data_IF_371798592595
#
_entry.id   IF_371798592595
#
_cell.length_a   1.000
_cell.length_b   1.000
_cell.length_c   1.000
_cell.angle_alpha   90.00
_cell.angle_beta   90.00
_cell.angle_gamma   90.00
#
_symmetry.space_group_name_H-M   'P 1'
#
loop_
_entity.id
_entity.type
_entity.pdbx_description
1 polymer ?
#
# COMPACT_ATOMS: atom_id res chain seq x y z
N UNK A 1 -21.06 -47.67 -2.59
CA UNK A 1 -21.64 -46.26 -1.71
C UNK A 1 -20.72 -46.70 -0.27
N UNK A 2 -18.89 -47.47 -0.06
CA UNK A 2 -18.68 -47.42 1.01
C UNK A 2 -17.57 -46.54 1.04
N UNK A 3 -16.55 -46.12 0.51
CA UNK A 3 -15.34 -45.98 0.65
C UNK A 3 -15.12 -44.00 0.76
N UNK A 4 -15.74 -43.36 1.16
CA UNK A 4 -16.02 -41.64 0.88
C UNK A 4 -15.21 -41.09 2.38
N UNK A 5 -15.41 -41.77 3.46
CA UNK A 5 -15.36 -41.15 4.55
C UNK A 5 -13.37 -41.13 4.82
N UNK A 6 -12.95 -42.30 4.75
CA UNK A 6 -11.57 -42.92 4.88
C UNK A 6 -10.37 -41.48 4.06
N UNK A 7 -10.84 -41.33 3.11
CA UNK A 7 -10.53 -40.51 1.97
C UNK A 7 -9.98 -39.10 2.81
N UNK A 8 -11.24 -38.65 3.06
CA UNK A 8 -11.64 -37.22 3.58
C UNK A 8 -11.07 -37.24 5.25
N UNK A 9 -11.01 -37.81 5.80
CA UNK A 9 -10.21 -38.03 6.88
C UNK A 9 -8.34 -38.08 7.17
N UNK A 10 -7.82 -38.40 6.01
CA UNK A 10 -6.68 -38.23 6.07
C UNK A 10 -6.36 -37.26 5.45
N UNK A 11 -6.84 -36.75 4.44
CA UNK A 11 -6.60 -35.85 4.14
C UNK A 11 -7.11 -33.99 5.15
N UNK A 12 -7.34 -34.42 5.56
CA UNK A 12 -7.74 -33.17 6.74
C UNK A 12 -6.70 -33.44 7.71
N UNK A 13 -6.50 -34.59 8.34
CA UNK A 13 -5.08 -35.17 8.96
C UNK A 13 -3.84 -34.15 8.66
N UNK A 14 -3.60 -34.73 7.27
CA UNK A 14 -2.18 -34.46 6.36
C UNK A 14 -2.39 -32.74 6.21
N UNK A 15 -3.82 -32.39 6.01
CA UNK A 15 -3.72 -30.60 5.89
C UNK A 15 -3.48 -30.15 6.96
N UNK A 16 -4.03 -30.81 8.06
CA UNK A 16 -3.28 -30.03 9.74
C UNK A 16 -2.44 -30.24 10.24
N UNK A 17 -1.57 -31.53 9.72
CA UNK A 17 -0.16 -31.62 10.14
C UNK A 17 0.94 -30.58 9.03
N UNK A 18 0.28 -30.22 7.84
CA UNK A 18 1.17 -29.33 7.13
C UNK A 18 1.05 -27.46 7.27
N UNK A 19 -0.35 -27.88 8.23
CA UNK A 19 -0.32 -26.10 8.99
C UNK A 19 0.03 -25.96 10.11
N UNK A 20 0.26 -27.01 11.02
CA UNK A 20 0.84 -27.08 11.87
C UNK A 20 2.23 -26.97 12.35
N UNK A 21 2.76 -27.73 10.96
CA UNK A 21 4.67 -27.58 10.69
C UNK A 21 4.80 -26.34 10.28
N UNK A 22 4.28 -25.69 9.18
CA UNK A 22 4.66 -25.01 8.41
C UNK A 22 4.43 -23.84 8.86
N UNK A 23 3.50 -23.42 10.20
CA UNK A 23 3.25 -21.94 10.59
C UNK A 23 4.05 -21.71 11.17
N UNK A 24 5.16 -22.36 11.91
CA UNK A 24 6.05 -21.67 12.79
C UNK A 24 7.38 -21.28 11.98
N UNK A 25 7.28 -21.91 10.69
CA UNK A 25 8.78 -21.84 9.95
C UNK A 25 8.55 -20.39 8.94
N UNK A 26 7.26 -20.44 8.66
CA UNK A 26 6.78 -19.28 7.58
C UNK A 26 6.35 -17.49 8.33
N UNK A 27 7.39 -17.54 9.48
CA UNK A 27 7.75 -15.67 9.56
C UNK A 27 8.60 -15.46 9.06
N UNK A 28 8.36 -14.57 8.10
CA UNK A 28 8.75 -13.41 7.69
C UNK A 28 8.10 -12.11 8.00
N UNK A 29 8.11 -10.92 9.00
CA UNK A 29 7.46 -10.17 8.97
C UNK A 29 6.04 -9.65 8.28
N UNK A 30 4.71 -9.85 9.15
CA UNK A 30 3.78 -9.35 8.96
C UNK A 30 4.22 -8.13 10.08
N UNK A 31 4.27 -6.95 8.40
CA UNK A 31 3.83 -5.88 9.28
C UNK A 31 2.54 -5.48 10.40
N UNK A 32 3.04 -4.96 11.86
CA UNK A 32 2.40 -4.76 12.57
C UNK A 32 0.61 -4.35 12.74
N UNK A 33 0.24 -3.41 11.79
CA UNK A 33 -1.26 -3.59 11.50
C UNK A 33 -2.00 -4.12 11.36
N UNK A 34 -1.73 -5.77 10.73
CA UNK A 34 -2.56 -6.89 10.49
C UNK A 34 -2.81 -8.04 12.30
N UNK A 35 -2.27 -7.61 13.62
CA UNK A 35 -2.68 -7.71 14.05
C UNK A 35 -4.13 -7.32 14.46
N UNK A 36 -5.07 -7.80 14.69
CA UNK A 36 -6.96 -8.15 15.04
C UNK A 36 -6.09 -7.73 16.80
N UNK A 37 -6.45 -6.64 16.95
CA UNK A 37 -6.32 -6.18 18.43
C UNK A 37 -7.29 -7.13 19.04
N UNK A 38 -8.01 -7.89 19.61
CA UNK A 38 -8.47 -8.52 20.44
C UNK A 38 -9.15 -6.88 21.59
N UNK A 39 -9.83 -6.79 21.75
CA UNK A 39 -10.15 -5.68 22.46
C UNK A 39 -10.07 -5.83 24.13
N UNK A 40 -9.05 -5.14 25.01
CA UNK A 40 -9.29 -5.00 26.48
C UNK A 40 -10.51 -4.58 26.90
N UNK A 41 -11.14 -4.68 27.51
CA UNK A 41 -12.78 -3.72 28.01
C UNK A 41 -11.68 -2.75 29.21
N UNK A 42 -12.31 -1.68 29.16
CA UNK A 42 -11.84 -0.17 29.37
C UNK A 42 -11.81 -0.54 31.31
N UNK A 43 -10.70 0.04 31.58
CA UNK A 43 -10.63 0.41 32.93
C UNK A 43 -10.64 2.03 33.16
N UNK A 44 -11.67 2.67 34.38
CA UNK A 44 -12.26 3.74 34.63
C UNK A 44 -10.71 4.59 35.27
N UNK A 45 -10.39 5.27 34.57
CA UNK A 45 -9.21 6.22 36.03
C UNK A 45 -9.70 7.73 35.75
N UNK A 46 -10.40 8.42 36.27
CA UNK A 46 -10.72 9.51 36.83
C UNK A 46 -9.56 9.91 36.88
N UNK A 47 -9.58 11.73 36.37
CA UNK A 47 -9.39 12.87 36.32
C UNK A 47 -9.42 13.56 38.36
N UNK A 48 -8.13 14.11 38.23
CA UNK A 48 -8.58 15.41 39.16
C UNK A 48 -7.93 16.48 38.54
N UNK A 49 -8.59 17.63 38.53
CA UNK A 49 -8.67 18.96 38.30
C UNK A 49 -7.61 19.35 39.70
N UNK A 50 -6.98 20.16 38.90
CA UNK A 50 -6.21 21.66 39.91
C UNK A 50 -5.95 22.48 39.83
N UNK A 51 -6.95 23.72 40.48
CA UNK A 51 -6.91 24.97 40.44
C UNK A 51 -5.60 25.46 39.93
N UNK A 52 -5.98 27.05 39.39
CA UNK A 52 -5.29 28.07 39.20
C UNK A 52 -4.31 28.89 40.52
N UNK A 53 -3.58 29.29 40.65
CA UNK A 53 -3.13 30.50 41.27
C UNK A 53 -2.35 31.37 40.73
N UNK A 54 -3.46 32.60 40.29
CA UNK A 54 -2.72 33.64 39.76
C UNK A 54 -1.80 34.79 41.05
N UNK A 55 -0.41 34.78 41.05
CA UNK A 55 -0.11 36.26 41.78
C UNK A 55 0.42 36.91 41.07
N UNK A 56 -0.54 38.34 41.32
CA UNK A 56 -0.21 39.53 40.63
C UNK A 56 0.50 40.16 41.88
N UNK A 57 1.83 40.77 41.78
CA UNK A 57 2.23 41.76 42.20
C UNK A 57 3.03 43.29 41.70
N UNK A 58 2.45 43.67 41.50
CA UNK A 58 3.29 45.16 40.98
C UNK A 58 2.83 46.35 42.08
N UNK A 59 3.49 47.82 41.86
CA UNK A 59 4.81 48.44 40.63
C UNK A 59 6.09 49.05 41.75
N UNK A 60 6.50 49.36 40.54
CA UNK A 60 7.46 51.01 41.33
C UNK A 60 8.23 51.11 39.70
N UNK A 61 7.72 52.19 40.03
CA UNK A 61 7.99 53.37 38.89
C UNK A 61 8.88 54.11 38.86
N UNK A 62 9.65 54.36 37.87
CA UNK A 62 11.03 54.59 37.58
C UNK A 62 11.13 55.81 35.99
N UNK A 63 10.74 56.53 35.55
CA UNK A 63 10.60 57.27 34.62
C UNK A 63 11.65 57.90 34.37
N UNK A 64 11.99 57.72 33.11
CA UNK A 64 12.50 58.86 31.79
C UNK A 64 12.58 58.04 30.22
N UNK A 65 12.53 58.77 29.32
CA UNK A 65 13.01 58.06 27.63
C UNK A 65 12.92 60.42 27.41
N UNK A 66 13.04 60.25 25.87
CA UNK A 66 14.47 59.13 25.26
C UNK A 66 15.20 60.54 24.43
N UNK A 67 16.64 60.26 23.56
CA UNK A 67 15.97 60.40 22.13
C UNK A 67 16.14 59.33 21.63
N UNK A 68 15.90 58.99 19.68
CA UNK A 68 16.03 58.38 18.93
C UNK A 68 17.07 58.43 18.41
N UNK A 69 17.88 56.99 17.41
CA UNK A 69 18.60 56.85 16.51
C UNK A 69 18.64 55.91 15.92
N UNK A 70 18.59 55.79 14.72
CA UNK A 70 19.32 54.61 13.70
C UNK A 70 18.54 53.18 13.86
N UNK A 71 17.77 53.20 12.62
CA UNK A 71 17.18 52.28 11.79
C UNK A 71 18.34 51.48 11.37
N UNK A 72 18.02 50.47 11.10
CA UNK A 72 19.08 49.13 11.35
C UNK A 72 19.49 47.80 11.58
N UNK A 73 17.95 47.14 12.03
CA UNK A 73 17.85 45.76 12.73
C UNK A 73 16.64 45.08 11.56
N UNK A 74 18.06 44.48 10.61
CA UNK A 74 17.52 43.21 10.27
C UNK A 74 16.49 42.22 10.92
N UNK A 75 15.25 41.98 10.76
CA UNK A 75 14.12 41.60 11.11
C UNK A 75 14.88 39.89 11.37
N UNK A 76 14.98 39.08 11.69
CA UNK A 76 14.66 37.98 11.64
C UNK A 76 13.36 37.04 11.18
N UNK A 77 13.81 37.06 9.12
CA UNK A 77 12.74 36.29 8.71
C UNK A 77 12.20 35.05 9.49
N UNK A 78 12.97 34.36 10.21
CA UNK A 78 12.47 33.32 11.27
C UNK A 78 11.49 32.87 12.35
N UNK A 79 10.85 33.99 12.70
CA UNK A 79 9.45 33.73 13.36
C UNK A 79 8.31 33.46 12.49
N UNK A 80 8.19 34.03 11.20
CA UNK A 80 6.65 33.70 10.69
C UNK A 80 6.25 32.43 10.49
N UNK A 81 7.63 31.45 10.13
CA UNK A 81 7.12 30.00 9.32
C UNK A 81 7.12 28.99 10.86
N UNK A 82 7.06 29.53 12.25
CA UNK A 82 6.83 28.56 13.46
C UNK A 82 5.74 28.89 13.83
N UNK A 83 4.94 30.43 13.64
CA UNK A 83 3.91 30.48 14.35
C UNK A 83 2.66 30.50 13.62
N UNK A 84 3.27 30.52 11.89
CA UNK A 84 2.04 29.66 11.07
C UNK A 84 1.99 27.74 11.35
N UNK A 85 3.15 27.10 12.03
CA UNK A 85 2.94 25.52 12.03
C UNK A 85 2.15 25.49 13.24
N UNK A 86 1.60 26.33 14.34
CA UNK A 86 1.15 26.36 15.34
C UNK A 86 -0.30 26.41 14.92
N UNK A 87 -1.00 27.16 14.27
CA UNK A 87 -2.32 27.51 13.83
C UNK A 87 -2.60 26.29 12.41
N UNK A 88 -2.24 25.72 12.08
CA UNK A 88 -2.94 24.96 11.27
C UNK A 88 -3.52 23.42 11.33
N UNK A 89 -4.78 23.39 11.02
CA UNK A 89 -5.86 22.72 11.86
C UNK A 89 -5.52 21.53 11.20
N UNK A 90 -5.56 20.06 12.02
CA UNK A 90 -5.39 19.11 11.81
C UNK A 90 -6.44 18.60 10.82
N UNK A 91 -6.23 17.97 9.62
CA UNK A 91 -7.03 17.38 8.31
C UNK A 91 -8.29 16.84 9.22
N UNK A 92 -8.68 16.13 10.19
CA UNK A 92 -9.62 15.61 11.02
C UNK A 92 -10.87 16.50 11.11
N UNK A 93 -10.39 17.76 11.07
CA UNK A 93 -11.36 18.64 12.01
C UNK A 93 -11.63 19.38 10.67
N UNK A 94 -11.11 19.10 8.94
CA UNK A 94 -12.00 19.09 7.93
C UNK A 94 -12.78 18.17 7.53
N UNK A 95 -13.17 17.02 8.29
CA UNK A 95 -13.61 16.40 7.38
C UNK A 95 -12.55 14.91 7.06
N UNK A 96 -11.69 15.25 6.78
CA UNK A 96 -10.77 14.61 6.09
C UNK A 96 -10.51 13.16 6.88
N UNK A 97 -10.51 11.91 6.29
CA UNK A 97 -10.13 10.56 6.59
C UNK A 97 -10.25 9.93 5.39
N UNK A 98 -9.12 8.65 5.73
CA UNK A 98 -9.06 7.64 4.79
C UNK A 98 -11.12 7.00 4.51
N UNK A 99 -11.20 7.16 3.46
CA UNK A 99 -12.03 6.24 2.94
C UNK A 99 -12.63 5.15 3.25
N UNK A 100 -13.57 4.68 4.49
CA UNK A 100 -13.98 3.20 4.80
C UNK A 100 -14.91 2.69 3.78
N UNK A 101 -15.42 1.35 3.91
CA UNK A 101 -15.97 0.61 3.09
C UNK A 101 -17.50 0.79 3.46
N UNK A 102 -17.97 1.63 2.22
CA UNK A 102 -19.42 2.37 2.04
C UNK A 102 -19.44 3.84 2.65
N UNK A 103 -18.54 4.04 2.78
CA UNK A 103 -18.13 5.22 2.59
C UNK A 103 -18.24 6.72 1.21
N UNK A 104 -18.72 7.81 1.12
CA UNK A 104 -18.44 8.26 -0.30
C UNK A 104 -16.77 9.13 -0.17
N UNK A 105 -15.94 9.03 -1.33
CA UNK A 105 -14.71 9.36 -0.82
C UNK A 105 -15.08 10.85 -1.99
N UNK A 106 -14.06 11.67 -1.22
CA UNK A 106 -14.33 13.12 -2.27
C UNK A 106 -13.26 13.08 -3.24
N UNK A 107 -12.10 12.73 -2.36
CA UNK A 107 -10.86 12.86 -3.38
C UNK A 107 -9.71 11.24 -3.20
N UNK A 108 -8.56 11.79 -3.61
CA UNK A 108 -7.88 10.76 -3.27
C UNK A 108 -6.31 10.98 -3.75
N UNK A 109 -5.16 10.15 -3.60
CA UNK A 109 -3.92 10.68 -3.66
C UNK A 109 -3.41 9.10 -4.33
N UNK A 110 -2.44 9.10 -5.47
CA UNK A 110 -1.41 8.34 -5.76
C UNK A 110 -0.32 7.45 -4.75
N UNK A 111 -0.37 6.33 -4.15
CA UNK A 111 1.13 6.19 -3.04
C UNK A 111 2.05 6.04 -3.62
N UNK A 112 2.16 5.07 -5.39
CA UNK A 112 2.46 4.54 -6.23
C UNK A 112 2.64 4.92 -7.74
N UNK A 113 3.84 5.17 -8.22
CA UNK A 113 3.49 5.28 -9.61
C UNK A 113 2.93 4.26 -10.47
N UNK A 114 1.77 4.75 -10.97
CA UNK A 114 -0.05 4.77 -11.29
C UNK A 114 -0.30 5.06 -12.61
N UNK A 115 -0.63 3.92 -13.90
CA UNK A 115 -0.80 4.00 -15.08
C UNK A 115 -2.26 4.51 -14.86
N UNK A 116 -2.83 5.46 -15.89
CA UNK A 116 -4.31 6.20 -15.74
C UNK A 116 -4.80 5.32 -17.05
N UNK A 117 -6.12 5.37 -17.25
CA UNK A 117 -6.88 5.37 -18.20
C UNK A 117 -7.92 6.29 -18.70
N UNK A 118 -7.93 5.97 -20.36
CA UNK A 118 -9.51 6.69 -20.87
C UNK A 118 -10.46 6.33 -20.26
N UNK A 119 -11.43 6.66 -20.47
CA UNK A 119 -12.67 5.97 -20.10
C UNK A 119 -13.41 4.86 -21.04
N UNK A 120 -12.33 4.82 -22.01
CA UNK A 120 -12.61 4.26 -23.14
C UNK A 120 -11.95 2.59 -22.75
N UNK A 121 -11.11 2.89 -21.52
CA UNK A 121 -9.87 1.60 -21.26
C UNK A 121 -8.63 2.26 -21.64
N UNK A 122 -8.56 2.58 -22.62
CA UNK A 122 -7.46 3.00 -23.63
C UNK A 122 -6.00 3.37 -22.67
N UNK A 123 -4.54 3.48 -22.36
CA UNK A 123 -3.60 3.55 -21.51
C UNK A 123 -3.35 4.86 -22.08
N UNK A 124 -3.29 6.03 -21.55
CA UNK A 124 -3.27 7.27 -21.54
C UNK A 124 -2.11 7.43 -21.36
N UNK A 125 -1.14 7.03 -19.84
CA UNK A 125 0.16 7.13 -19.62
C UNK A 125 -0.08 7.00 -17.70
N UNK A 126 1.09 7.50 -17.26
CA UNK A 126 1.32 7.56 -15.86
C UNK A 126 1.65 8.45 -15.02
N UNK A 127 1.31 8.87 -13.57
CA UNK A 127 2.12 9.50 -12.80
C UNK A 127 2.38 9.02 -11.67
N UNK A 128 3.16 9.65 -11.20
CA UNK A 128 4.34 9.13 -9.62
C UNK A 128 3.41 9.13 -8.66
N UNK A 129 3.65 8.55 -7.73
CA UNK A 129 2.85 8.81 -6.12
C UNK A 129 3.05 10.57 -5.99
N UNK A 130 1.99 10.55 -5.42
CA UNK A 130 1.46 11.98 -4.83
C UNK A 130 0.76 13.12 -5.80
N UNK A 131 -0.09 11.97 -6.65
CA UNK A 131 -0.67 12.93 -7.90
C UNK A 131 -2.04 13.32 -6.85
N UNK A 132 -2.41 14.50 -6.46
CA UNK A 132 -4.17 14.02 -5.89
C UNK A 132 -5.06 14.04 -7.20
N UNK A 133 -6.21 13.44 -6.84
CA UNK A 133 -7.48 13.37 -7.57
C UNK A 133 -8.70 13.39 -7.01
N UNK A 134 -9.28 13.71 -7.95
CA UNK A 134 -11.22 14.12 -7.40
C UNK A 134 -11.99 12.92 -7.86
N UNK A 135 -12.23 12.27 -6.56
CA UNK A 135 -13.04 11.58 -6.83
C UNK A 135 -14.40 11.60 -7.81
N UNK A 136 -15.16 10.65 -8.67
CA UNK A 136 -16.00 10.78 -9.28
C UNK A 136 -17.32 9.69 -9.54
N UNK A 137 -16.34 8.14 -9.26
CA UNK A 137 -17.13 7.20 -8.99
C UNK A 137 -16.13 6.17 -9.10
N UNK A 138 -17.00 5.04 -9.44
CA UNK A 138 -16.00 3.48 -9.35
C UNK A 138 -16.47 2.53 -10.58
N UNK A 139 -15.64 2.08 -11.22
CA UNK A 139 -15.95 0.70 -12.35
C UNK A 139 -15.34 -0.33 -12.35
N UNK A 140 -16.05 -1.52 -12.59
CA UNK A 140 -15.34 -2.85 -12.95
C UNK A 140 -14.49 -3.05 -13.88
N UNK A 141 -13.56 -3.26 -14.15
CA UNK A 141 -12.99 -3.61 -15.68
C UNK A 141 -12.24 -5.42 -15.41
N UNK A 142 -11.95 -5.54 -16.44
CA UNK A 142 -10.73 -6.83 -16.28
C UNK A 142 -9.65 -7.21 -15.64
N UNK A 143 -9.70 -6.08 -14.87
CA UNK A 143 -8.45 -5.67 -14.35
C UNK A 143 -8.87 -5.71 -13.28
N UNK A 144 -10.02 -5.32 -12.66
CA UNK A 144 -10.66 -4.91 -11.17
C UNK A 144 -11.23 -3.96 -11.13
N UNK A 145 -11.49 -3.35 -9.76
CA UNK A 145 -11.56 -1.87 -9.70
C UNK A 145 -10.77 -1.14 -10.09
N UNK A 146 -11.60 -0.19 -11.08
CA UNK A 146 -11.41 1.04 -11.24
C UNK A 146 -11.98 2.27 -10.66
N UNK A 147 -11.43 3.79 -10.23
CA UNK A 147 -11.93 4.99 -9.75
C UNK A 147 -12.10 5.74 -10.98
N UNK A 148 -12.69 6.37 -11.46
CA UNK A 148 -12.84 7.06 -12.02
C UNK A 148 -12.59 8.58 -11.36
N UNK A 149 -11.98 9.26 -11.73
CA UNK A 149 -11.31 10.55 -10.96
C UNK A 149 -10.71 11.37 -12.40
N UNK A 150 -10.76 12.75 -11.86
CA UNK A 150 -10.10 13.87 -12.45
C UNK A 150 -8.57 14.20 -11.71
N UNK A 151 -8.02 14.13 -13.06
CA UNK A 151 -6.37 13.85 -12.27
C UNK A 151 -5.42 15.75 -12.01
N UNK A 152 -5.46 16.13 -11.22
CA UNK A 152 -5.03 17.65 -10.53
C UNK A 152 -3.77 17.95 -10.72
N UNK A 153 -2.64 17.44 -11.84
CA UNK A 153 -1.83 17.67 -12.37
C UNK A 153 -1.05 18.61 -13.37
N UNK A 154 -0.51 19.53 -13.32
CA UNK A 154 -0.21 20.89 -14.53
C UNK A 154 0.21 20.58 -15.81
N UNK A 155 0.54 18.89 -15.81
CA UNK A 155 0.76 18.55 -17.38
C UNK A 155 -0.28 17.59 -17.69
N UNK A 156 -1.62 17.23 -17.27
CA UNK A 156 -2.49 16.43 -17.38
C UNK A 156 -3.66 17.04 -17.71
N UNK A 157 -4.56 17.02 -18.99
CA UNK A 157 -5.94 18.00 -19.03
C UNK A 157 -6.56 16.98 -18.26
N UNK A 158 -7.68 18.02 -17.79
CA UNK A 158 -8.70 17.98 -16.19
C UNK A 158 -10.07 17.33 -17.17
N UNK A 159 -9.58 16.22 -17.46
CA UNK A 159 -10.68 15.35 -18.32
C UNK A 159 -11.02 13.76 -17.52
N UNK A 160 -12.33 13.59 -17.51
CA UNK A 160 -12.32 11.80 -16.69
C UNK A 160 -11.45 10.80 -17.10
N UNK A 161 -11.07 10.13 -16.31
CA UNK A 161 -9.79 9.46 -16.16
C UNK A 161 -10.21 8.17 -15.61
N UNK A 162 -9.45 7.22 -15.59
CA UNK A 162 -9.73 5.67 -14.95
C UNK A 162 -8.26 5.16 -14.01
N UNK A 163 -8.37 4.84 -12.75
CA UNK A 163 -7.32 4.47 -12.17
C UNK A 163 -7.55 3.75 -11.09
N UNK A 164 -6.90 2.35 -11.07
CA UNK A 164 -6.42 1.46 -10.19
C UNK A 164 -7.32 1.55 -8.74
N UNK A 165 -8.06 1.24 -8.62
CA UNK A 165 -8.41 1.03 -6.97
C UNK A 165 -7.19 1.07 -6.26
N UNK A 166 -5.98 -0.06 -6.46
CA UNK A 166 -5.04 -0.69 -5.34
C UNK A 166 -4.03 0.10 -5.45
N UNK A 167 -4.07 1.27 -6.45
CA UNK A 167 -2.96 2.46 -6.53
C UNK A 167 -3.42 4.12 -5.98
N UNK A 168 -4.06 3.95 -5.08
CA UNK A 168 -4.39 5.23 -4.46
C UNK A 168 -5.22 5.16 -3.41
N UNK A 169 -4.78 5.96 -2.54
CA UNK A 169 -5.85 6.17 -0.99
C UNK A 169 -6.92 7.71 -1.35
N UNK A 170 -7.76 6.57 -1.12
CA UNK A 170 -9.28 7.95 -1.07
C UNK A 170 -9.38 8.11 -0.30
N UNK A 171 -9.51 9.58 0.40
CA UNK A 171 -10.61 10.24 1.56
C UNK A 171 -11.55 11.35 0.98
N UNK A 172 -12.61 11.25 2.50
CA UNK A 172 -13.56 12.10 2.78
C UNK A 172 -13.25 13.61 2.37
N UNK A 173 -14.20 14.04 2.01
CA UNK A 173 -13.95 15.61 2.35
C UNK A 173 -13.66 16.06 1.14
N UNK A 174 -12.67 17.31 1.21
CA UNK A 174 -12.41 17.86 -0.24
C UNK A 174 -10.82 18.17 0.30
N UNK A 175 -9.68 17.86 -0.43
CA UNK A 175 -8.71 18.60 -0.15
C UNK A 175 -8.12 19.97 -0.43
N UNK A 176 -8.89 20.94 -1.00
CA UNK A 176 -8.87 22.16 -0.60
C UNK A 176 -9.07 22.92 0.30
N UNK A 177 -9.44 22.04 1.52
CA UNK A 177 -9.85 22.32 3.17
C UNK A 177 -8.36 22.39 3.68
N UNK A 178 -7.47 21.48 3.10
CA UNK A 178 -5.61 21.67 3.85
C UNK A 178 -5.54 23.07 3.68
N UNK A 179 -4.24 22.86 4.37
CA UNK A 179 -3.19 24.57 3.57
C UNK A 179 -2.43 23.91 2.61
N UNK A 180 -2.15 25.06 2.01
CA UNK A 180 -1.10 24.97 0.67
C UNK A 180 0.00 24.28 1.08
N UNK A 181 0.95 24.41 2.37
CA UNK A 181 1.70 23.70 2.95
C UNK A 181 1.38 21.96 3.25
N UNK A 182 0.35 21.75 3.53
CA UNK A 182 -0.06 20.47 4.12
C UNK A 182 -0.49 19.79 2.56
N UNK A 183 -1.31 19.96 1.83
CA UNK A 183 -0.77 19.65 0.30
C UNK A 183 0.34 19.27 0.09
N UNK A 184 1.58 20.55 0.04
CA UNK A 184 2.35 20.22 -0.56
C UNK A 184 3.08 19.18 0.39
N UNK A 185 3.36 18.81 1.51
CA UNK A 185 4.18 17.96 2.57
C UNK A 185 3.36 16.63 2.10
N UNK A 186 2.07 16.11 1.94
CA UNK A 186 1.28 15.19 1.44
C UNK A 186 1.55 14.38 -0.02
N UNK A 187 1.33 15.50 -0.68
CA UNK A 187 2.36 15.22 -2.70
C UNK A 187 3.75 14.13 -2.17
N UNK A 188 4.80 15.47 -1.42
CA UNK A 188 6.09 15.08 -1.25
C UNK A 188 6.24 13.59 -0.64
N UNK A 189 5.05 13.06 0.55
CA UNK A 189 5.29 11.99 1.60
C UNK A 189 4.52 10.89 0.72
N UNK A 190 3.56 11.42 -0.37
CA UNK A 190 3.73 10.07 -1.28
C UNK A 190 4.47 9.92 -2.46
N UNK A 191 5.36 10.89 -2.54
CA UNK A 191 6.17 10.65 -3.91
C UNK A 191 7.19 10.05 -3.38
N UNK A 192 8.11 10.34 -2.37
CA UNK A 192 9.09 9.54 -1.95
C UNK A 192 8.81 7.91 -1.68
N UNK A 193 7.44 7.61 -1.01
CA UNK A 193 6.51 6.63 -1.01
C UNK A 193 6.94 5.94 -2.46
N UNK A 194 6.60 6.31 -3.31
CA UNK A 194 6.81 5.75 -4.41
C UNK A 194 7.54 5.45 -5.33
N UNK A 195 8.60 6.51 -5.12
CA UNK A 195 10.39 6.36 -5.51
C UNK A 195 10.98 5.39 -4.55
N UNK A 196 10.52 4.79 -3.05
CA UNK A 196 11.26 3.97 -2.50
C UNK A 196 10.53 3.04 -3.16
N UNK A 197 9.33 2.24 -3.25
CA UNK A 197 8.94 1.47 -3.63
C UNK A 197 9.36 0.86 -5.47
N UNK A 198 9.20 1.84 -5.92
CA UNK A 198 9.79 1.23 -7.35
C UNK A 198 11.71 0.91 -7.61
N UNK A 199 12.82 1.85 -6.59
CA UNK A 199 13.87 1.54 -6.04
C UNK A 199 13.75 0.39 -5.74
N UNK A 200 13.47 -0.23 -4.55
CA UNK A 200 13.14 -1.54 -3.88
C UNK A 200 13.02 -2.36 -5.14
N UNK A 201 11.49 -1.98 -6.10
CA UNK A 201 11.17 -3.30 -7.17
C UNK A 201 12.79 -3.37 -8.17
N UNK A 202 13.11 -1.99 -8.78
CA UNK A 202 14.68 -2.54 -9.14
C UNK A 202 15.40 -2.99 -8.83
N UNK A 203 15.95 -2.73 -7.59
CA UNK A 203 16.99 -3.71 -7.00
C UNK A 203 16.33 -5.09 -6.44
N UNK A 204 15.22 -5.55 -6.70
CA UNK A 204 14.56 -6.94 -6.63
C UNK A 204 14.62 -7.68 -7.76
N UNK A 205 14.72 -6.82 -8.82
CA UNK A 205 14.53 -6.87 -10.32
C UNK A 205 16.27 -7.82 -10.33
N UNK A 206 17.26 -6.42 -10.28
CA UNK A 206 18.48 -6.40 -10.23
C UNK A 206 19.05 -8.17 -9.72
N UNK A 207 18.64 -8.30 -8.36
CA UNK A 207 18.61 -9.08 -7.98
C UNK A 207 18.49 -10.46 -8.27
N UNK A 208 17.36 -10.64 -8.90
CA UNK A 208 16.63 -11.95 -9.57
C UNK A 208 17.54 -12.08 -10.94
N UNK A 209 17.30 -11.12 -11.65
CA UNK A 209 18.67 -11.02 -13.04
C UNK A 209 20.05 -11.58 -12.76
N UNK A 210 20.32 -11.47 -11.35
CA UNK A 210 21.54 -12.44 -11.19
C UNK A 210 21.61 -13.90 -10.86
N UNK A 211 20.24 -14.53 -10.69
CA UNK A 211 20.10 -15.73 -10.49
C UNK A 211 19.93 -16.31 -11.48
N UNK A 212 20.25 -17.52 -12.41
CA UNK A 212 20.67 -17.94 -13.46
C UNK A 212 19.31 -18.75 -13.91
N UNK A 213 18.54 -19.25 -12.64
CA UNK A 213 17.26 -19.77 -13.03
C UNK A 213 16.11 -19.13 -12.64
N UNK A 214 16.53 -18.06 -12.70
CA UNK A 214 15.30 -17.21 -12.20
C UNK A 214 14.38 -16.77 -13.04
N UNK A 215 14.72 -16.86 -15.03
CA UNK A 215 13.68 -17.07 -16.19
C UNK A 215 13.15 -18.03 -15.85
N UNK A 216 13.83 -19.48 -15.82
CA UNK A 216 13.42 -21.02 -15.49
C UNK A 216 12.11 -20.81 -14.64
N UNK A 217 12.56 -20.22 -13.71
CA UNK A 217 11.66 -20.52 -12.11
C UNK A 217 10.01 -19.51 -12.75
N UNK A 218 9.81 -18.62 -13.29
CA UNK A 218 8.98 -17.46 -13.57
C UNK A 218 8.40 -18.23 -14.74
N UNK A 219 9.03 -18.46 -15.64
CA UNK A 219 8.10 -19.00 -16.67
C UNK A 219 7.71 -20.77 -16.49
N UNK A 220 8.20 -21.13 -15.06
CA UNK A 220 7.43 -22.76 -14.43
C UNK A 220 6.41 -21.96 -14.00
N UNK A 221 6.23 -21.34 -13.12
CA UNK A 221 5.34 -20.69 -12.79
C UNK A 221 4.30 -20.39 -13.05
N UNK A 222 4.56 -19.70 -14.18
CA UNK A 222 3.38 -19.31 -14.79
C UNK A 222 3.04 -20.04 -15.21
N UNK A 223 3.65 -21.24 -16.10
CA UNK A 223 2.89 -22.42 -16.91
C UNK A 223 1.70 -23.06 -16.19
N UNK A 224 2.31 -23.70 -14.87
CA UNK A 224 1.34 -24.00 -13.48
C UNK A 224 0.11 -23.19 -13.10
N UNK A 225 0.52 -21.88 -13.56
CA UNK A 225 -0.71 -20.98 -12.74
C UNK A 225 -1.80 -21.00 -13.69
N UNK A 226 -1.23 -20.60 -15.09
CA UNK A 226 -2.34 -20.62 -15.98
C UNK A 226 -2.63 -22.39 -16.01
N UNK A 227 -2.23 -23.19 -16.01
CA UNK A 227 -2.81 -24.49 -15.95
C UNK A 227 -3.68 -24.58 -14.67
N UNK A 228 -3.74 -24.29 -13.49
CA UNK A 228 -4.70 -24.34 -12.65
C UNK A 228 -5.87 -23.30 -12.66
N UNK A 229 -5.68 -21.57 -13.55
CA UNK A 229 -7.07 -21.52 -13.84
C UNK A 229 -7.60 -21.69 -14.48
N UNK A 230 -7.00 -22.39 -15.88
CA UNK A 230 -7.55 -22.99 -17.09
C UNK A 230 -8.98 -24.09 -16.54
N UNK A 231 -7.89 -25.05 -15.87
CA UNK A 231 -8.55 -25.76 -14.64
C UNK A 231 -10.03 -25.44 -13.79
N UNK A 232 -9.66 -24.41 -13.27
CA UNK A 232 -10.53 -24.08 -12.34
C UNK A 232 -11.52 -22.94 -13.04
N UNK A 233 -11.60 -22.58 -14.35
CA UNK A 233 -12.66 -21.89 -15.82
C UNK A 233 -13.45 -23.19 -16.17
N UNK A 234 -12.89 -24.70 -16.14
CA UNK A 234 -13.21 -25.91 -16.64
C UNK A 234 -14.36 -26.55 -15.66
N UNK A 235 -14.00 -26.52 -14.34
CA UNK A 235 -14.64 -26.83 -13.39
C UNK A 235 -15.87 -26.05 -12.96
N UNK A 236 -15.82 -24.60 -13.39
CA UNK A 236 -16.97 -23.50 -13.34
C UNK A 236 -17.51 -23.76 -14.86
N UNK A 237 -17.50 -24.23 -15.70
CA UNK A 237 -17.84 -24.50 -17.22
C UNK A 237 -19.15 -25.95 -16.88
N UNK A 238 -18.17 -26.97 -16.31
CA UNK A 238 -18.53 -28.05 -15.82
C UNK A 238 -20.03 -28.16 -15.25
N UNK A 239 -19.89 -27.60 -14.05
CA UNK A 239 -20.89 -26.66 -12.90
C UNK A 239 -22.30 -26.69 -13.78
N UNK A 240 -22.19 -25.89 -15.10
CA UNK A 240 -23.15 -25.14 -15.58
C UNK A 240 -23.56 -25.90 -16.86
N UNK A 241 -22.78 -26.98 -17.12
CA UNK A 241 -22.88 -28.07 -18.72
C UNK A 241 -24.07 -28.62 -18.84
N UNK A 242 -24.56 -29.25 -20.00
CA UNK A 242 -24.62 -30.30 -20.05
C UNK A 242 -24.65 -31.56 -19.84
N UNK A 243 -25.53 -32.96 -19.37
CA UNK A 243 -24.49 -34.21 -19.16
C UNK A 243 -23.84 -34.53 -20.11
N UNK A 244 -23.97 -34.72 -21.28
CA UNK A 244 -22.71 -34.95 -22.47
C UNK A 244 -21.32 -33.93 -22.44
N UNK A 245 -21.43 -32.74 -22.13
CA UNK A 245 -20.99 -31.86 -22.14
C UNK A 245 -19.83 -31.85 -20.96
N UNK A 246 -21.07 -31.90 -19.80
CA UNK A 246 -20.31 -32.52 -18.76
C UNK A 246 -19.38 -33.47 -18.86
N UNK A 247 -19.70 -34.86 -19.25
CA UNK A 247 -18.86 -35.66 -19.06
C UNK A 247 -17.32 -35.48 -19.99
N UNK A 248 -17.18 -34.44 -21.50
CA UNK A 248 -16.43 -34.37 -22.32
C UNK A 248 -14.98 -33.25 -21.16
N UNK A 249 -16.14 -32.70 -20.53
CA UNK A 249 -15.17 -31.65 -19.47
C UNK A 249 -14.93 -32.48 -18.20
N UNK A 250 -15.14 -33.61 -17.45
CA UNK A 250 -14.62 -34.07 -16.74
C UNK A 250 -13.56 -34.92 -17.27
N UNK A 251 -13.47 -35.82 -18.35
CA UNK A 251 -12.57 -36.05 -19.35
C UNK A 251 -11.29 -35.63 -19.20
N UNK A 252 -11.71 -33.98 -19.75
CA UNK A 252 -10.61 -32.84 -19.85
C UNK A 252 -9.73 -32.51 -18.61
N UNK A 253 -10.49 -32.17 -17.50
CA UNK A 253 -10.31 -32.23 -15.96
C UNK A 253 -9.25 -33.39 -15.37
N UNK A 254 -9.60 -34.27 -15.67
CA UNK A 254 -9.21 -36.14 -15.18
C UNK A 254 -7.41 -35.97 -16.58
N UNK A 255 -7.54 -35.13 -17.59
CA UNK A 255 -6.40 -35.08 -18.09
C UNK A 255 -5.46 -34.07 -17.51
N UNK A 256 -5.83 -32.91 -17.63
CA UNK A 256 -5.42 -32.05 -17.03
C UNK A 256 -4.82 -32.34 -15.61
N UNK A 257 -5.50 -32.99 -14.61
CA UNK A 257 -4.73 -33.22 -13.54
C UNK A 257 -3.67 -34.43 -13.38
N UNK A 258 -3.23 -34.76 -14.43
CA UNK A 258 -2.23 -35.39 -14.64
C UNK A 258 -0.93 -34.81 -15.34
N UNK A 259 -1.04 -34.11 -16.16
CA UNK A 259 -0.41 -32.95 -16.19
C UNK A 259 0.04 -32.25 -15.41
N UNK A 260 -0.93 -31.69 -14.62
CA UNK A 260 -0.37 -30.97 -13.16
C UNK A 260 0.58 -31.59 -12.45
N UNK A 261 0.53 -32.81 -12.17
CA UNK A 261 1.47 -33.70 -11.57
C UNK A 261 3.24 -33.44 -12.14
N UNK A 262 3.05 -33.22 -13.44
CA UNK A 262 4.20 -33.14 -14.12
C UNK A 262 4.51 -32.10 -14.17
N UNK A 263 3.86 -31.09 -14.26
CA UNK A 263 4.18 -29.76 -13.83
C UNK A 263 4.36 -29.16 -12.75
N UNK A 264 4.22 -29.49 -11.95
CA UNK A 264 4.24 -29.50 -9.88
C UNK A 264 5.82 -30.04 -9.83
N UNK A 265 6.18 -30.80 -10.20
CA UNK A 265 7.64 -31.50 -10.33
C UNK A 265 8.24 -30.70 -11.17
N UNK A 266 8.31 -30.82 -12.04
CA UNK A 266 9.08 -29.33 -12.67
C UNK A 266 9.42 -28.23 -12.45
N UNK A 267 8.08 -27.83 -11.77
CA UNK A 267 8.06 -26.40 -11.01
C UNK A 267 9.28 -26.40 -9.74
N UNK A 268 8.94 -27.54 -8.75
CA UNK A 268 9.17 -27.97 -7.89
C UNK A 268 11.09 -27.77 -7.49
N UNK A 269 11.36 -28.79 -9.03
CA UNK A 269 12.53 -28.93 -9.25
C UNK A 269 13.53 -27.84 -9.62
N UNK A 270 12.99 -26.66 -10.80
CA UNK A 270 13.52 -25.83 -10.73
C UNK A 270 13.30 -24.68 -9.35
N UNK A 271 12.61 -24.63 -8.85
CA UNK A 271 12.02 -23.92 -7.39
C UNK A 271 13.58 -24.33 -6.89
N UNK A 272 13.79 -25.47 -6.20
CA UNK A 272 15.14 -26.11 -5.23
C UNK A 272 16.24 -25.48 -5.80
N UNK A 273 16.35 -25.35 -7.11
CA UNK A 273 17.67 -25.04 -7.66
C UNK A 273 17.72 -23.53 -7.51
N UNK A 274 16.64 -22.95 -7.96
CA UNK A 274 16.63 -21.07 -7.40
C UNK A 274 17.10 -20.94 -6.22
N UNK A 275 16.27 -21.76 -5.30
CA UNK A 275 16.76 -21.95 -3.89
C UNK A 275 18.03 -21.93 -3.12
N UNK A 276 18.48 -23.02 -3.69
CA UNK A 276 20.01 -22.71 -3.50
C UNK A 276 20.95 -22.38 -3.53
N UNK A 277 20.81 -21.93 -5.14
CA UNK A 277 21.36 -20.51 -5.63
C UNK A 277 21.49 -18.99 -4.72
N UNK A 278 20.35 -18.97 -4.12
CA UNK A 278 19.96 -18.16 -3.48
C UNK A 278 20.20 -18.01 -1.96
N UNK A 279 20.51 -18.82 -1.65
CA UNK A 279 20.99 -19.58 -0.56
C UNK A 279 22.94 -19.51 -0.61
N UNK A 280 23.25 -20.31 -1.37
CA UNK A 280 24.54 -19.86 -1.51
C UNK A 280 24.88 -18.03 -2.24
N UNK A 281 24.18 -17.49 -2.65
CA UNK A 281 24.63 -16.50 -2.88
C UNK A 281 24.41 -15.31 -1.81
N UNK A 282 23.57 -15.67 -1.10
CA UNK A 282 22.95 -14.76 -0.29
C UNK A 282 23.45 -13.33 0.41
N UNK A 283 25.26 -13.29 0.36
CA UNK A 283 26.12 -12.05 0.71
C UNK A 283 26.27 -11.42 -0.56
N UNK A 284 25.62 -11.28 -1.97
CA UNK A 284 25.91 -10.92 -3.51
C UNK A 284 24.92 -10.36 -3.31
N UNK A 285 23.37 -10.68 -2.80
CA UNK A 285 22.28 -10.03 -3.49
C UNK A 285 22.59 -8.89 -2.17
N UNK A 286 22.38 -7.72 -2.86
CA UNK A 286 21.92 -6.34 -1.83
C UNK A 286 20.43 -6.37 -1.62
N UNK A 287 20.54 -6.37 0.00
CA UNK A 287 19.52 -6.17 0.67
C UNK A 287 18.85 -4.49 0.17
N UNK A 288 17.08 -4.69 -0.86
CA UNK A 288 16.90 -3.15 -0.39
C UNK A 288 16.91 -1.96 0.48
N UNK A 289 16.67 -2.60 1.87
CA UNK A 289 17.02 -1.92 2.57
C UNK A 289 18.22 -1.11 2.82
N UNK A 290 19.15 -1.87 2.72
CA UNK A 290 20.96 -1.49 2.71
C UNK A 290 21.30 -0.33 1.61
N UNK A 291 20.33 -0.04 0.45
CA UNK A 291 20.86 0.96 -0.36
C UNK A 291 20.48 2.46 0.49
N UNK A 292 22.00 3.25 -0.12
CA UNK A 292 21.79 4.21 0.36
C UNK A 292 20.77 5.21 0.44
N UNK A 293 20.17 5.70 -1.32
CA UNK A 293 19.07 6.16 -1.87
C UNK A 293 17.78 5.45 -0.86
N UNK A 294 17.54 4.77 -0.74
CA UNK A 294 16.13 3.84 -0.10
C UNK A 294 15.91 4.39 1.36
N UNK A 295 17.44 4.29 1.85
CA UNK A 295 17.44 4.72 3.43
C UNK A 295 17.46 6.68 3.80
N UNK A 296 17.99 7.27 2.70
CA UNK A 296 18.25 8.91 2.76
C UNK A 296 16.35 8.92 2.54
N UNK A 297 15.69 8.54 1.26
CA UNK A 297 14.36 9.14 1.13
C UNK A 297 13.35 8.28 1.99
N UNK A 298 13.84 7.34 2.96
CA UNK A 298 12.74 6.52 3.96
C UNK A 298 12.83 8.12 5.17
N UNK A 299 14.17 8.05 5.30
CA UNK A 299 14.69 9.70 6.70
C UNK A 299 13.53 10.63 6.13
N UNK A 300 13.49 10.94 5.03
CA UNK A 300 13.04 12.43 4.40
C UNK A 300 11.59 12.25 4.61
N UNK A 301 10.97 10.61 4.22
CA UNK A 301 9.24 10.50 3.93
C UNK A 301 8.97 10.16 5.85
N UNK A 302 9.94 9.73 7.26
CA UNK A 302 9.47 9.88 7.78
C UNK A 302 9.48 11.11 8.45
N UNK A 303 10.69 12.03 8.08
CA UNK A 303 10.30 13.55 8.46
C UNK A 303 8.71 13.91 8.32
N UNK A 304 8.23 13.92 7.21
CA UNK A 304 7.10 14.31 7.28
C UNK A 304 6.09 13.96 7.37
N UNK A 305 6.00 12.70 8.52
CA UNK A 305 4.55 12.05 8.87
C UNK A 305 3.92 13.30 9.87
N UNK A 306 4.66 13.73 10.93
CA UNK A 306 4.56 14.67 11.59
C UNK A 306 3.50 16.40 10.90
N UNK A 307 3.68 16.14 9.87
CA UNK A 307 3.60 17.31 9.00
C UNK A 307 2.29 17.07 8.21
N UNK A 308 1.72 15.72 8.27
CA UNK A 308 0.18 15.31 7.29
C UNK A 308 -0.02 14.28 8.63
N UNK A 309 -0.56 14.55 9.54
CA UNK A 309 -1.77 14.00 10.31
C UNK A 309 -2.41 13.26 10.21
N UNK A 310 -3.06 12.19 9.97
CA UNK A 310 -4.00 11.31 9.95
C UNK A 310 -4.25 10.67 8.61
N UNK A 311 -2.90 11.56 7.92
CA UNK A 311 -3.10 11.27 6.01
C UNK A 311 -1.68 10.63 5.32
N UNK A 312 -0.46 10.19 6.30
CA UNK A 312 0.89 9.14 6.30
C UNK A 312 0.47 8.11 6.22
N UNK A 313 -0.27 6.98 4.80
CA UNK A 313 -0.65 5.86 5.13
C UNK A 313 0.39 4.43 4.57
#
# INVERSE_FOLDING_TARGET
MRYFWPIYLMTAVAGTAVVYVAAPLARPYVPAFMKVSASPAPVSAVQPSAAARIQSAEPAAGRAAPPESERGRAAPARAASQDAQLDEMPPALHGIYLAQRGEKPGWGVTHQRTVYYTLDGTRAGHVEGGALLDFHGTRTSSKGGMVECILQEENIPATPMLVSVSDVYLFTGDYRKLSPRQRQDLKAYYALCGKIAARKKELLQLAADKNPFFAEYQSAYKTLMTHIETAKALSLKRDKASELEKMRIEDSLRQMKMAEVQLRKTYDAIHLKFRTWKEQHANEIAKPENDAQVQQWTQQRLALIPRVPGLAY
#
